data_IF_876023045293
#
_entry.id   IF_876023045293
#
_cell.length_a   1.000
_cell.length_b   1.000
_cell.length_c   1.000
_cell.angle_alpha   90.00
_cell.angle_beta   90.00
_cell.angle_gamma   90.00
#
_symmetry.space_group_name_H-M   'P 1'
#
loop_
_entity.id
_entity.type
_entity.pdbx_description
1 polymer ?
#
# COMPACT_ATOMS: atom_id res chain seq x y z
N UNK A 1 -0.54 -23.32 17.33
CA UNK A 1 -1.53 -21.79 16.93
C UNK A 1 -0.50 -21.08 15.96
N UNK A 2 -1.05 -20.55 15.06
CA UNK A 2 0.37 -19.98 13.88
C UNK A 2 0.28 -18.73 14.96
N UNK A 3 1.85 -18.42 14.72
CA UNK A 3 2.53 -16.84 15.09
C UNK A 3 2.36 -15.82 13.48
N UNK A 4 1.99 -15.08 13.03
CA UNK A 4 2.35 -14.08 12.18
C UNK A 4 3.66 -13.65 12.15
N UNK A 5 4.15 -13.67 10.84
CA UNK A 5 5.06 -12.68 10.65
C UNK A 5 5.54 -11.62 11.75
N UNK A 6 6.53 -11.17 12.12
CA UNK A 6 6.83 -9.75 12.80
C UNK A 6 6.06 -8.39 12.08
N UNK A 7 6.04 -8.67 10.78
CA UNK A 7 5.34 -7.46 9.70
C UNK A 7 4.27 -7.60 9.07
N UNK A 8 3.59 -9.00 9.91
CA UNK A 8 2.31 -9.37 8.84
C UNK A 8 1.03 -9.15 9.87
N UNK A 9 0.31 -8.26 9.45
CA UNK A 9 -0.85 -7.36 9.94
C UNK A 9 -1.88 -9.09 10.25
N UNK A 10 -2.22 -9.09 10.86
CA UNK A 10 -3.10 -10.90 10.86
C UNK A 10 -4.74 -10.47 11.19
N UNK A 11 -5.44 -10.78 10.51
CA UNK A 11 -5.51 -12.04 9.62
C UNK A 11 -4.71 -11.17 8.19
N UNK A 12 -4.58 -12.26 7.71
CA UNK A 12 -3.53 -11.99 6.61
C UNK A 12 -4.46 -13.27 5.29
N UNK A 13 -4.64 -12.72 4.15
CA UNK A 13 -4.59 -13.53 2.60
C UNK A 13 -3.42 -13.83 2.13
N UNK A 14 -3.38 -15.03 1.48
CA UNK A 14 -2.25 -15.00 0.52
C UNK A 14 -1.85 -13.92 -0.36
N UNK A 15 -0.65 -13.33 -0.86
CA UNK A 15 -0.64 -12.27 -1.33
C UNK A 15 -0.50 -10.78 -0.62
N UNK A 16 -1.02 -10.85 0.44
CA UNK A 16 -0.84 -9.68 1.02
C UNK A 16 0.47 -9.35 1.57
N UNK A 17 1.08 -8.09 1.09
CA UNK A 17 2.12 -7.18 1.42
C UNK A 17 1.95 -6.22 2.66
N UNK A 18 2.84 -5.86 3.40
CA UNK A 18 3.05 -4.85 4.16
C UNK A 18 4.35 -4.05 4.85
N UNK A 19 4.18 -3.21 4.89
CA UNK A 19 5.42 -2.72 5.68
C UNK A 19 5.19 -1.39 7.16
N UNK A 20 6.44 -1.91 8.33
CA UNK A 20 6.25 -1.20 8.87
C UNK A 20 6.20 0.49 9.34
N UNK A 21 5.71 1.50 10.01
CA UNK A 21 6.13 2.90 10.08
C UNK A 21 6.41 3.46 11.27
N UNK A 22 7.01 3.90 11.78
CA UNK A 22 6.81 4.54 12.64
C UNK A 22 6.47 6.04 12.49
N UNK A 23 5.60 6.59 13.62
CA UNK A 23 4.80 8.06 13.50
C UNK A 23 6.31 9.25 14.25
N UNK A 24 6.62 10.01 12.84
CA UNK A 24 7.48 10.92 13.84
C UNK A 24 6.79 11.99 13.74
N UNK A 25 7.45 13.24 14.56
CA UNK A 25 7.11 14.55 14.51
C UNK A 25 6.36 15.12 12.85
N UNK A 26 7.43 14.72 12.06
CA UNK A 26 7.10 15.66 11.13
C UNK A 26 5.64 15.22 10.48
N UNK A 27 5.34 13.85 10.67
CA UNK A 27 3.68 13.21 10.38
C UNK A 27 2.73 14.01 10.99
N UNK A 28 2.69 14.61 12.42
CA UNK A 28 1.62 14.91 12.69
C UNK A 28 1.76 16.30 12.62
N UNK A 29 0.44 16.86 12.96
CA UNK A 29 -0.25 18.21 12.73
C UNK A 29 -0.57 18.79 14.10
N UNK A 30 -1.07 20.19 13.74
CA UNK A 30 -1.00 21.03 15.28
C UNK A 30 -2.21 20.34 16.11
N UNK A 31 -2.63 19.22 15.63
CA UNK A 31 -3.79 18.24 16.79
C UNK A 31 -3.19 17.36 17.33
N UNK A 32 -2.01 17.40 17.22
CA UNK A 32 -0.69 15.86 18.02
C UNK A 32 -1.87 14.40 17.09
N UNK A 33 -1.97 14.58 15.95
CA UNK A 33 -2.27 13.39 15.12
C UNK A 33 -1.67 13.56 14.15
N UNK A 34 -1.58 11.96 13.37
CA UNK A 34 -1.13 12.18 12.08
C UNK A 34 -1.79 12.75 10.92
N UNK A 35 -1.24 13.62 10.40
CA UNK A 35 -1.45 14.72 9.48
C UNK A 35 -2.09 13.61 8.29
N UNK A 36 -3.92 13.89 8.21
CA UNK A 36 -4.81 12.90 7.43
C UNK A 36 -4.01 12.79 5.94
N UNK A 37 -3.32 13.35 5.21
CA UNK A 37 -2.73 13.18 4.01
C UNK A 37 -1.10 12.73 4.36
N UNK A 38 -0.98 12.22 5.20
CA UNK A 38 0.04 11.66 5.62
C UNK A 38 0.33 10.01 5.54
N UNK A 39 -0.96 9.57 5.43
CA UNK A 39 -1.40 8.16 5.09
C UNK A 39 -1.34 7.90 4.00
N UNK A 40 -1.77 8.82 3.02
CA UNK A 40 -1.53 8.65 1.54
C UNK A 40 0.26 8.18 0.89
N UNK A 41 1.27 9.60 1.86
CA UNK A 41 2.70 8.64 1.38
C UNK A 41 3.00 7.46 1.83
N UNK A 42 2.05 7.24 2.64
CA UNK A 42 3.00 5.58 3.14
C UNK A 42 1.88 4.53 2.41
N UNK A 43 0.74 4.95 2.23
CA UNK A 43 0.04 4.02 0.70
C UNK A 43 0.72 3.69 -0.46
N UNK A 44 1.53 4.86 -0.91
CA UNK A 44 2.32 5.13 -2.15
C UNK A 44 3.57 4.12 -1.90
N UNK A 45 4.24 4.30 -0.76
CA UNK A 45 5.44 3.94 -0.40
C UNK A 45 5.78 2.37 -0.44
N UNK A 46 4.79 1.67 0.04
CA UNK A 46 4.13 0.68 0.36
C UNK A 46 3.81 -0.12 -1.07
N UNK A 47 3.31 0.75 -2.21
CA UNK A 47 3.06 0.55 -3.22
C UNK A 47 4.28 0.32 -4.19
N UNK A 48 5.17 1.55 -4.00
CA UNK A 48 6.18 1.46 -5.07
C UNK A 48 7.48 0.04 -4.20
N UNK A 49 7.20 -0.29 -3.56
CA UNK A 49 8.06 -1.52 -2.62
C UNK A 49 7.29 -3.09 -2.60
N UNK A 50 6.09 -2.76 -3.23
CA UNK A 50 5.56 -3.92 -3.37
C UNK A 50 5.64 -3.99 -5.11
N UNK A 51 5.44 -3.15 -5.77
CA UNK A 51 5.72 -3.18 -7.15
C UNK A 51 7.52 -3.59 -7.63
N UNK A 52 8.22 -3.29 -6.40
CA UNK A 52 10.06 -3.86 -6.84
C UNK A 52 10.26 -5.24 -6.74
N UNK A 53 9.02 -5.36 -5.86
CA UNK A 53 9.05 -7.30 -5.30
C UNK A 53 8.63 -8.26 -6.18
N UNK A 54 8.10 -7.50 -7.49
CA UNK A 54 7.38 -7.76 -8.24
C UNK A 54 8.71 -7.83 -9.83
N UNK A 55 9.90 -7.28 -9.32
CA UNK A 55 10.46 -6.58 -10.73
C UNK A 55 10.43 -5.61 -10.96
N UNK A 56 9.61 -4.64 -10.80
CA UNK A 56 9.36 -3.51 -11.16
C UNK A 56 9.94 -2.12 -10.59
N UNK A 57 10.89 -1.53 -11.34
CA UNK A 57 11.07 -0.27 -10.40
C UNK A 57 10.74 1.12 -11.71
N UNK A 58 9.89 1.96 -11.05
CA UNK A 58 9.00 2.69 -12.05
C UNK A 58 10.02 3.59 -13.25
N UNK A 59 11.32 4.11 -12.53
CA UNK A 59 12.11 4.68 -13.54
C UNK A 59 12.75 3.79 -14.86
N UNK A 60 12.46 2.53 -14.55
CA UNK A 60 12.95 1.55 -15.72
C UNK A 60 11.56 1.16 -16.55
N UNK A 61 10.23 1.05 -15.89
CA UNK A 61 9.90 1.07 -16.83
C UNK A 61 9.22 2.16 -17.53
N UNK A 62 9.04 3.62 -17.25
CA UNK A 62 9.32 4.23 -17.46
C UNK A 62 10.11 4.85 -19.10
N UNK A 63 11.91 4.52 -18.71
CA UNK A 63 12.67 4.76 -19.72
C UNK A 63 12.53 3.40 -20.57
N UNK A 64 12.27 2.40 -20.14
CA UNK A 64 12.30 0.85 -21.22
C UNK A 64 11.07 1.11 -21.93
N UNK A 65 9.97 1.18 -20.91
CA UNK A 65 8.88 0.55 -21.92
C UNK A 65 7.80 2.15 -22.40
N UNK A 66 7.97 3.23 -21.72
CA UNK A 66 7.54 4.32 -22.07
C UNK A 66 6.16 4.08 -20.98
N UNK A 67 6.01 3.31 -19.76
CA UNK A 67 5.08 3.05 -19.27
C UNK A 67 5.11 3.86 -17.96
N UNK A 68 3.52 4.11 -17.16
CA UNK A 68 3.84 4.83 -16.13
C UNK A 68 2.33 4.51 -15.34
N UNK A 69 2.71 4.30 -13.58
CA UNK A 69 1.57 4.30 -13.30
C UNK A 69 1.12 5.20 -12.50
N UNK A 70 0.09 5.66 -12.38
CA UNK A 70 -0.63 6.85 -12.27
C UNK A 70 -1.82 6.65 -11.20
N UNK A 71 -2.19 7.45 -9.79
CA UNK A 71 -3.68 7.07 -9.41
C UNK A 71 -4.11 8.16 -10.06
N UNK A 72 -5.38 7.13 -10.64
CA UNK A 72 -7.14 7.50 -10.66
C UNK A 72 -7.99 7.98 -9.85
N UNK A 73 -8.02 6.96 -9.34
CA UNK A 73 -9.24 7.18 -7.92
C UNK A 73 -8.50 6.60 -6.59
N UNK A 74 -9.21 7.65 -5.68
CA UNK A 74 -9.15 7.08 -4.49
C UNK A 74 -10.02 7.41 -3.44
N UNK A 75 -10.30 6.41 -2.87
CA UNK A 75 -11.36 6.53 -1.81
C UNK A 75 -10.87 6.08 -0.55
N UNK A 76 -10.74 6.94 1.19
CA UNK A 76 -9.94 6.75 2.01
C UNK A 76 -10.91 7.19 3.06
N UNK A 77 -10.82 6.34 3.96
CA UNK A 77 -11.77 6.01 5.04
C UNK A 77 -11.09 6.10 6.42
N UNK A 78 -11.10 6.94 7.56
CA UNK A 78 -10.42 7.78 8.49
C UNK A 78 -11.26 7.45 9.65
N UNK A 79 -10.85 5.76 10.32
CA UNK A 79 -11.51 5.49 11.10
C UNK A 79 -11.13 5.74 12.54
N UNK A 80 -9.66 5.68 12.96
CA UNK A 80 -9.16 6.16 13.70
C UNK A 80 -7.82 6.65 13.86
N UNK A 81 -7.40 7.79 14.82
CA UNK A 81 -5.87 8.44 14.43
C UNK A 81 -4.94 7.95 14.78
N UNK A 82 -3.90 7.74 14.30
CA UNK A 82 -2.67 7.69 14.74
C UNK A 82 -2.04 8.84 15.76
N UNK A 83 -1.07 8.25 16.60
CA UNK A 83 -0.25 9.64 17.24
C UNK A 83 1.12 9.26 16.84
N UNK A 84 1.54 10.74 17.28
CA UNK A 84 3.28 10.05 17.56
C UNK A 84 3.92 9.18 18.06
N UNK A 85 4.70 8.60 18.19
CA UNK A 85 5.62 7.49 18.54
C UNK A 85 4.95 6.19 18.18
N UNK A 86 3.62 6.03 17.37
CA UNK A 86 2.88 4.91 17.37
C UNK A 86 3.75 4.33 15.96
N UNK A 87 3.88 2.72 16.22
CA UNK A 87 4.43 1.98 15.20
C UNK A 87 2.97 1.20 14.64
N UNK A 88 2.71 1.78 13.29
CA UNK A 88 2.01 1.09 11.94
C UNK A 88 2.07 0.03 11.29
N UNK A 89 1.42 -0.53 10.73
CA UNK A 89 1.82 -1.63 9.84
C UNK A 89 0.40 -1.24 8.31
N UNK A 90 1.01 -0.85 7.43
CA UNK A 90 0.60 -0.82 6.40
C UNK A 90 0.58 -1.55 5.14
N UNK A 91 -0.76 -2.08 4.82
CA UNK A 91 -0.97 -2.70 4.06
C UNK A 91 -1.13 -2.57 3.03
N UNK A 92 -1.43 -4.22 2.02
CA UNK A 92 -1.92 -3.88 0.31
C UNK A 92 -2.11 -5.18 -0.21
N UNK A 93 -3.48 -5.12 -0.68
CA UNK A 93 -3.72 -6.38 -1.21
C UNK A 93 -4.59 -6.06 -3.06
N UNK A 94 -4.37 -6.76 -3.34
CA UNK A 94 -4.60 -6.63 -5.15
C UNK A 94 -5.99 -7.36 -5.24
N UNK A 95 -6.93 -6.37 -5.32
CA UNK A 95 -8.54 -6.58 -5.28
C UNK A 95 -9.17 -6.63 -6.86
N UNK A 96 -8.34 -5.94 -7.89
CA UNK A 96 -9.41 -6.44 -9.07
C UNK A 96 -8.24 -5.88 -9.95
N UNK A 97 -7.89 -7.08 -10.78
CA UNK A 97 -6.92 -6.71 -12.01
C UNK A 97 -7.86 -6.59 -13.80
N UNK A 98 -7.71 -5.63 -14.49
CA UNK A 98 -8.72 -5.07 -15.44
C UNK A 98 -7.24 -4.88 -15.95
N UNK A 99 -7.90 -4.46 -17.91
CA UNK A 99 -6.51 -4.92 -18.99
C UNK A 99 -5.69 -3.41 -18.59
N UNK A 100 -6.28 -1.92 -18.29
CA UNK A 100 -5.26 -1.24 -18.40
C UNK A 100 -5.01 -0.67 -16.47
N UNK A 101 -5.90 -1.35 -15.39
CA UNK A 101 -5.79 -0.66 -14.14
C UNK A 101 -5.85 -1.82 -12.88
N UNK A 102 -5.39 -1.12 -12.23
CA UNK A 102 -5.50 -2.41 -11.22
C UNK A 102 -6.48 -1.89 -9.66
N UNK A 103 -7.10 -2.52 -9.07
CA UNK A 103 -7.53 -1.78 -7.50
C UNK A 103 -7.26 -2.35 -6.54
N UNK A 104 -6.47 -1.77 -6.18
CA UNK A 104 -5.50 -2.32 -4.51
C UNK A 104 -6.46 -1.91 -3.38
N UNK A 105 -6.48 -2.55 -2.17
CA UNK A 105 -7.09 -2.52 -0.84
C UNK A 105 -5.60 -2.23 0.00
N UNK A 106 -5.52 -0.96 0.54
CA UNK A 106 -4.71 -0.73 1.71
C UNK A 106 -5.45 -0.43 2.75
N UNK A 107 -5.07 -0.54 4.13
CA UNK A 107 -5.10 -0.33 5.23
C UNK A 107 -3.87 -0.13 6.28
N UNK A 108 -4.31 0.82 6.86
CA UNK A 108 -3.09 1.11 8.46
C UNK A 108 -3.96 0.19 9.62
N UNK A 109 -2.51 -0.60 10.04
CA UNK A 109 -3.03 -0.87 11.29
C UNK A 109 -1.94 -0.70 12.18
N UNK A 110 -2.56 -0.55 13.55
CA UNK A 110 -1.63 -0.17 14.51
C UNK A 110 -1.10 -1.09 15.11
N UNK A 111 0.34 -1.48 15.10
CA UNK A 111 1.19 -2.49 15.94
C UNK A 111 0.81 -2.49 17.18
N UNK A 112 0.94 -3.47 17.88
CA UNK A 112 0.98 -3.62 19.45
C UNK A 112 2.20 -3.31 19.63
N UNK A 113 2.15 -2.53 20.95
CA UNK A 113 3.24 -2.28 21.75
C UNK A 113 4.36 -3.24 22.30
N UNK A 114 3.30 -4.05 22.65
CA UNK A 114 3.32 -6.06 23.57
C UNK A 114 4.16 -6.79 22.36
N UNK A 115 3.99 -6.87 21.23
CA UNK A 115 4.26 -7.84 20.34
C UNK A 115 5.26 -7.08 19.50
N UNK A 116 5.72 -5.33 19.34
CA UNK A 116 6.33 -5.21 18.34
C UNK A 116 5.85 -5.19 17.27
N UNK A 117 6.37 -5.46 16.15
CA UNK A 117 6.17 -5.86 14.86
C UNK A 117 4.33 -6.42 14.55
N UNK A 118 3.85 -6.94 15.32
CA UNK A 118 2.40 -7.45 15.11
C UNK A 118 1.49 -6.63 15.70
N UNK A 119 0.30 -7.22 14.37
CA UNK A 119 -1.20 -6.31 14.69
C UNK A 119 -2.04 -7.36 15.26
N UNK A 120 -2.69 -6.97 16.36
CA UNK A 120 -3.76 -7.71 16.98
C UNK A 120 -4.67 -8.20 16.00
N UNK A 121 -5.23 -9.58 16.01
CA UNK A 121 -5.94 -10.18 15.01
C UNK A 121 -7.21 -9.36 15.25
N UNK A 122 -7.45 -9.23 16.09
CA UNK A 122 -9.03 -8.68 16.42
C UNK A 122 -9.20 -7.09 16.27
N UNK A 123 -7.95 -6.26 15.86
CA UNK A 123 -7.96 -4.97 16.06
C UNK A 123 -8.67 -4.09 14.81
N UNK A 124 -9.81 -3.53 14.93
CA UNK A 124 -9.41 -2.34 13.12
C UNK A 124 -8.78 -1.75 12.92
N UNK A 125 -8.72 -1.62 11.33
CA UNK A 125 -7.73 -0.95 10.50
C UNK A 125 -7.87 0.22 11.05
N UNK A 126 -7.19 1.42 11.77
CA UNK A 126 -7.11 3.16 11.67
C UNK A 126 -7.84 4.11 10.45
N UNK A 127 -7.17 3.03 9.04
CA UNK A 127 -7.77 3.98 7.76
C UNK A 127 -8.03 2.51 7.00
N UNK A 128 -8.28 2.56 6.16
CA UNK A 128 -8.69 2.06 4.96
C UNK A 128 -9.00 2.77 3.18
N UNK A 129 -8.15 2.29 2.54
CA UNK A 129 -8.49 2.79 1.63
C UNK A 129 -8.82 2.00 -0.08
N UNK A 130 -8.95 2.40 -0.88
CA UNK A 130 -9.42 1.69 -2.09
C UNK A 130 -8.84 2.70 -3.24
N UNK A 131 -7.74 2.20 -3.82
CA UNK A 131 -6.43 2.91 -4.79
C UNK A 131 -7.00 2.52 -6.04
N UNK A 132 -7.26 3.11 -7.35
CA UNK A 132 -7.25 2.64 -8.26
C UNK A 132 -6.00 3.49 -9.23
N UNK A 133 -5.02 2.34 -9.76
CA UNK A 133 -4.03 2.60 -10.39
C UNK A 133 -4.48 2.01 -11.66
N UNK A 134 -3.77 3.57 -12.70
CA UNK A 134 -4.01 3.26 -14.19
C UNK A 134 -2.38 3.07 -14.40
N UNK A 135 -2.62 2.44 -15.83
CA UNK A 135 -1.25 2.50 -16.67
C UNK A 135 -1.57 3.26 -17.68
N UNK A 136 -0.56 4.05 -17.83
CA UNK A 136 -0.31 5.35 -19.05
C UNK A 136 0.48 4.77 -19.84
N UNK A 137 0.62 5.11 -21.19
CA UNK A 137 1.56 5.91 -21.76
C UNK A 137 2.24 7.20 -21.69
N UNK A 138 3.39 7.18 -21.31
CA UNK A 138 4.01 8.55 -20.81
C UNK A 138 3.84 9.51 -22.06
N UNK A 139 4.06 9.39 -23.28
CA UNK A 139 4.13 10.17 -24.68
C UNK A 139 2.50 10.75 -25.04
N UNK A 140 2.01 9.87 -24.79
CA UNK A 140 0.27 10.40 -25.14
C UNK A 140 -0.36 10.42 -24.15
N UNK A 141 -0.51 9.94 -22.69
CA UNK A 141 -0.96 10.29 -21.98
C UNK A 141 -2.40 8.99 -22.03
N UNK A 142 -2.13 8.13 -22.82
CA UNK A 142 -3.32 7.03 -23.11
C UNK A 142 -3.32 5.93 -22.05
N UNK A 143 -4.44 5.36 -21.91
CA UNK A 143 -4.35 4.29 -21.09
C UNK A 143 -3.84 2.81 -21.82
N UNK A 144 -2.55 2.44 -21.39
CA UNK A 144 -1.75 0.97 -21.62
C UNK A 144 -2.31 -0.03 -20.67
N UNK A 145 -2.04 -1.06 -21.44
CA UNK A 145 -2.69 -2.38 -21.26
C UNK A 145 -1.39 -2.88 -20.26
N UNK A 146 -1.62 -3.02 -18.87
CA UNK A 146 -0.63 -4.39 -18.18
C UNK A 146 0.22 -5.23 -18.85
N UNK A 147 1.81 -4.94 -18.56
CA UNK A 147 2.18 -6.05 -19.32
C UNK A 147 2.15 -7.50 -18.74
N UNK A 148 1.94 -8.40 -19.72
CA UNK A 148 1.62 -9.77 -19.46
C UNK A 148 3.11 -10.47 -18.59
N UNK A 149 4.66 -9.92 -18.40
CA UNK A 149 5.03 -10.42 -17.40
C UNK A 149 4.57 -9.95 -15.98
N UNK A 150 4.02 -8.44 -16.14
CA UNK A 150 4.00 -8.26 -14.89
C UNK A 150 2.37 -8.99 -14.09
N UNK A 151 1.43 -8.90 -14.88
CA UNK A 151 0.18 -9.88 -14.78
C UNK A 151 0.94 -11.57 -14.40
N UNK A 152 1.53 -12.01 -14.58
CA UNK A 152 2.50 -13.17 -14.35
C UNK A 152 2.56 -13.17 -12.95
N UNK A 153 3.71 -12.16 -12.76
CA UNK A 153 4.11 -11.78 -11.49
C UNK A 153 3.52 -11.46 -10.39
N UNK A 154 2.41 -11.02 -10.28
CA UNK A 154 1.04 -10.75 -9.91
C UNK A 154 0.63 -12.23 -9.17
N UNK A 155 0.54 -13.28 -10.32
CA UNK A 155 -0.70 -14.45 -10.20
C UNK A 155 0.19 -15.23 -9.26
N UNK A 156 2.00 -15.16 -9.24
CA UNK A 156 2.97 -16.04 -9.06
C UNK A 156 3.04 -15.65 -7.29
N UNK A 157 2.36 -14.64 -6.60
CA UNK A 157 2.92 -13.80 -5.51
C UNK A 157 2.40 -14.31 -4.65
#
# INVERSE_FOLDING_TARGET
MRTASPDTPAPRAPGVFALPFRVYYEDTDAGGIVYHANYLRWMERVRTEWLRTLGVQQTDLAAQQGLQFVVSELDIRYVKPARLDDLLTVDLTVDQVRGASLRLGQRVWQTSPLTQDRVDASARPLVEASVRVAVMNRQDGRPAALPRWLLNAMESS
#
